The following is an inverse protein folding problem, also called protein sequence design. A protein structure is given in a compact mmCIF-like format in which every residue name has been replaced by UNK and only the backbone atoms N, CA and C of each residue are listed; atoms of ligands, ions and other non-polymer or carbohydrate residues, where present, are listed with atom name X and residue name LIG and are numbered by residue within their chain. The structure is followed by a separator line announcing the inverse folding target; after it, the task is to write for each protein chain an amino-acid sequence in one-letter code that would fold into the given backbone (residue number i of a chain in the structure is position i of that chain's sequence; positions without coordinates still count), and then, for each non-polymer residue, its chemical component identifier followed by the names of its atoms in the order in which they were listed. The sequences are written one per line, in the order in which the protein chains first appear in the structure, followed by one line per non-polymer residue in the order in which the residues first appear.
data_IF_975496134396
#
_entry.id   IF_975496134396
#
_cell.length_a   1.000
_cell.length_b   1.000
_cell.length_c   1.000
_cell.angle_alpha   90.00
_cell.angle_beta   90.00
_cell.angle_gamma   90.00
#
_symmetry.space_group_name_H-M   'P 1'
#
loop_
_entity.id
_entity.type
_entity.pdbx_description
1 polymer ?
#
# COMPACT_ATOMS: atom_id res chain seq x y z
N UNK A 1 28.05 76.69 -3.68
CA UNK A 1 28.88 75.85 -2.91
C UNK A 1 28.93 74.43 -3.98
N UNK A 2 30.23 74.60 -4.46
CA UNK A 2 30.68 73.36 -5.14
C UNK A 2 30.29 72.62 -4.55
N UNK A 3 29.52 71.28 -4.99
CA UNK A 3 29.38 70.03 -4.06
C UNK A 3 30.76 68.82 -4.64
N UNK A 4 31.26 68.29 -3.38
CA UNK A 4 32.59 68.13 -3.42
C UNK A 4 32.44 66.42 -4.04
N UNK A 5 32.69 66.30 -5.46
CA UNK A 5 32.48 64.79 -5.85
C UNK A 5 33.42 63.86 -5.36
N UNK A 6 32.39 62.86 -4.69
CA UNK A 6 32.89 61.78 -4.03
C UNK A 6 33.49 60.68 -5.25
N UNK A 7 34.69 60.19 -4.30
CA UNK A 7 35.17 59.24 -5.39
C UNK A 7 35.86 57.91 -4.94
N UNK A 8 35.55 56.79 -5.53
CA UNK A 8 35.99 55.14 -4.84
C UNK A 8 37.24 54.90 -5.82
N UNK A 9 38.01 53.93 -5.19
CA UNK A 9 39.48 53.33 -5.99
C UNK A 9 38.57 52.24 -6.62
N UNK A 10 39.38 52.89 -7.87
CA UNK A 10 39.01 51.39 -8.86
C UNK A 10 39.37 49.96 -8.28
N UNK A 11 39.63 49.84 -7.93
CA UNK A 11 40.24 48.44 -7.37
C UNK A 11 38.79 47.99 -6.59
N UNK A 12 38.29 48.87 -5.97
CA UNK A 12 37.22 48.44 -4.90
C UNK A 12 35.74 48.59 -5.60
N UNK A 13 35.68 49.54 -6.64
CA UNK A 13 35.05 49.53 -7.59
C UNK A 13 34.84 48.20 -8.47
N UNK A 14 35.66 47.86 -9.13
CA UNK A 14 35.84 46.65 -9.65
C UNK A 14 35.52 45.18 -9.02
N UNK A 15 35.98 44.87 -7.65
CA UNK A 15 35.53 44.53 -6.37
C UNK A 15 33.90 44.37 -5.84
N UNK A 16 33.58 45.62 -5.81
CA UNK A 16 32.14 45.67 -5.39
C UNK A 16 31.12 45.59 -6.52
N UNK A 17 31.43 45.69 -7.90
CA UNK A 17 30.80 45.15 -9.39
C UNK A 17 31.00 43.39 -9.44
N UNK A 18 32.17 42.55 -8.95
CA UNK A 18 32.50 41.64 -9.31
C UNK A 18 31.48 40.95 -7.70
N UNK A 19 31.15 41.42 -6.86
CA UNK A 19 30.72 41.16 -5.55
C UNK A 19 28.46 40.82 -6.04
N UNK A 20 28.41 41.54 -6.79
CA UNK A 20 26.97 42.18 -7.23
C UNK A 20 26.95 41.35 -8.50
N UNK A 21 27.76 40.93 -9.40
CA UNK A 21 27.39 40.17 -10.48
C UNK A 21 27.81 38.45 -9.77
N UNK A 22 28.13 38.25 -8.56
CA UNK A 22 28.14 37.07 -7.89
C UNK A 22 26.70 36.88 -7.36
N UNK A 23 26.34 37.87 -6.83
CA UNK A 23 24.63 37.80 -6.06
C UNK A 23 24.03 37.25 -7.12
N UNK A 24 23.70 38.00 -8.43
CA UNK A 24 23.12 37.64 -9.84
C UNK A 24 23.22 36.28 -9.63
N UNK A 25 24.30 35.60 -9.83
CA UNK A 25 24.56 34.56 -10.53
C UNK A 25 23.85 33.38 -8.94
N UNK A 26 24.06 33.87 -7.78
CA UNK A 26 23.87 33.00 -6.52
C UNK A 26 21.93 32.86 -6.69
N UNK A 27 21.60 33.84 -6.94
CA UNK A 27 20.26 34.04 -7.01
C UNK A 27 19.60 33.35 -8.25
N UNK A 28 19.91 32.88 -9.08
CA UNK A 28 20.12 32.11 -10.24
C UNK A 28 20.15 30.69 -9.57
N UNK A 29 20.81 30.44 -9.41
CA UNK A 29 21.47 29.11 -9.00
C UNK A 29 20.71 28.68 -8.02
N UNK A 30 19.94 29.13 -6.81
CA UNK A 30 19.06 28.61 -6.26
C UNK A 30 17.69 28.16 -6.75
N UNK A 31 17.59 28.62 -7.56
CA UNK A 31 16.12 28.57 -8.57
C UNK A 31 16.59 27.20 -9.38
N UNK A 32 17.41 27.32 -10.20
CA UNK A 32 18.25 25.87 -10.98
C UNK A 32 18.28 24.73 -9.81
N UNK A 33 18.73 25.05 -8.98
CA UNK A 33 19.16 23.70 -7.85
C UNK A 33 17.58 22.63 -7.96
N UNK A 34 16.16 23.30 -8.21
CA UNK A 34 15.18 23.04 -8.15
C UNK A 34 15.35 22.11 -9.39
N UNK A 35 15.69 22.60 -10.46
CA UNK A 35 15.48 21.94 -11.86
C UNK A 35 16.61 20.93 -12.04
N UNK A 36 18.14 21.02 -11.70
CA UNK A 36 18.76 20.05 -11.12
C UNK A 36 18.19 18.84 -10.32
N UNK A 37 17.42 19.37 -9.25
CA UNK A 37 17.02 18.16 -8.44
C UNK A 37 16.04 17.11 -9.21
N UNK A 38 14.82 17.89 -9.74
CA UNK A 38 14.06 17.55 -10.82
C UNK A 38 14.26 16.25 -11.89
N UNK A 39 15.60 17.30 -12.22
CA UNK A 39 16.27 16.08 -13.16
C UNK A 39 16.75 14.63 -12.61
N UNK A 40 17.50 15.09 -11.59
CA UNK A 40 17.74 13.62 -11.15
C UNK A 40 17.13 12.79 -10.31
N UNK A 41 15.69 13.23 -9.84
CA UNK A 41 14.51 12.40 -9.81
C UNK A 41 14.27 11.31 -10.62
N UNK A 42 13.85 12.30 -12.06
CA UNK A 42 13.50 11.32 -12.55
C UNK A 42 14.43 10.69 -14.01
N UNK A 43 15.78 10.99 -13.58
CA UNK A 43 16.44 10.62 -14.62
C UNK A 43 16.55 10.80 -15.86
N UNK A 44 16.06 12.49 -15.81
CA UNK A 44 15.86 13.31 -16.81
C UNK A 44 17.37 13.72 -17.88
N UNK A 45 17.13 13.31 -19.15
CA UNK A 45 18.20 14.04 -20.15
C UNK A 45 19.07 15.40 -19.78
N UNK A 46 20.25 15.61 -20.00
CA UNK A 46 20.69 16.56 -20.00
C UNK A 46 20.37 17.88 -21.05
N UNK A 47 19.56 17.88 -22.28
CA UNK A 47 18.98 18.15 -22.86
C UNK A 47 17.69 18.29 -22.41
N UNK A 48 17.33 19.82 -22.32
CA UNK A 48 16.17 20.55 -21.47
C UNK A 48 15.03 20.48 -22.73
N UNK A 49 15.48 20.48 -24.11
CA UNK A 49 14.53 20.59 -25.08
C UNK A 49 13.43 18.87 -25.25
N UNK A 50 14.18 18.21 -24.57
CA UNK A 50 13.37 16.61 -24.05
C UNK A 50 12.75 16.13 -23.36
N UNK A 51 12.48 17.37 -22.24
CA UNK A 51 12.40 16.82 -21.24
C UNK A 51 10.91 16.73 -21.05
N UNK A 52 9.76 17.15 -21.88
CA UNK A 52 8.63 17.64 -21.92
C UNK A 52 8.15 16.07 -21.97
N UNK A 53 8.85 15.48 -23.21
CA UNK A 53 8.63 14.57 -23.82
C UNK A 53 8.60 13.31 -23.62
N UNK A 54 9.99 13.59 -21.98
CA UNK A 54 10.76 11.78 -21.53
C UNK A 54 10.09 12.29 -20.07
N UNK A 55 9.64 13.27 -19.67
CA UNK A 55 8.97 13.86 -18.16
C UNK A 55 7.75 12.62 -17.99
N UNK A 56 6.81 13.20 -18.90
CA UNK A 56 5.27 12.55 -18.65
C UNK A 56 5.26 10.85 -18.97
N UNK A 57 6.37 10.19 -20.08
CA UNK A 57 7.03 8.93 -20.40
C UNK A 57 7.49 8.07 -18.40
N UNK A 58 8.33 8.99 -17.96
CA UNK A 58 8.49 8.40 -17.10
C UNK A 58 7.83 8.43 -15.43
N UNK A 59 6.99 9.09 -15.75
CA UNK A 59 5.58 9.15 -14.48
C UNK A 59 4.77 7.81 -15.15
N UNK A 60 4.64 7.96 -16.23
CA UNK A 60 3.42 6.69 -16.79
C UNK A 60 4.55 5.25 -16.28
N UNK A 61 5.56 5.34 -16.60
CA UNK A 61 6.28 4.19 -16.79
C UNK A 61 6.09 3.87 -15.46
N UNK A 62 6.60 4.77 -14.53
CA UNK A 62 6.53 4.54 -12.78
C UNK A 62 5.37 4.14 -12.37
N UNK A 63 3.91 4.80 -12.52
CA UNK A 63 2.75 4.83 -12.53
C UNK A 63 2.42 2.99 -12.72
N UNK A 64 2.74 2.90 -14.08
CA UNK A 64 2.61 1.62 -14.86
C UNK A 64 3.01 0.13 -14.10
N UNK A 65 4.46 0.28 -13.72
CA UNK A 65 5.18 -0.52 -12.70
C UNK A 65 4.61 -0.59 -11.51
N UNK A 66 4.15 0.23 -10.50
CA UNK A 66 3.29 0.09 -9.30
C UNK A 66 1.79 -0.48 -9.28
N UNK A 67 1.56 0.08 -10.80
CA UNK A 67 0.13 -0.81 -10.76
C UNK A 67 0.37 -2.37 -11.65
N UNK A 68 1.45 -2.63 -12.18
CA UNK A 68 1.97 -3.85 -12.34
C UNK A 68 1.98 -4.61 -10.79
N UNK A 69 3.18 -4.28 -9.99
CA UNK A 69 3.12 -4.70 -8.74
C UNK A 69 2.54 -4.92 -7.82
N UNK A 70 0.97 -4.06 -7.79
CA UNK A 70 -0.25 -4.43 -7.17
C UNK A 70 -1.24 -5.10 -7.13
N UNK A 71 -1.13 -5.47 -8.94
CA UNK A 71 -1.76 -6.43 -9.83
C UNK A 71 -1.48 -7.89 -9.30
N UNK A 72 0.01 -7.82 -9.00
CA UNK A 72 1.00 -8.98 -9.29
C UNK A 72 0.74 -9.11 -7.91
N UNK A 73 0.44 -8.38 -6.65
CA UNK A 73 0.15 -8.40 -4.81
C UNK A 73 -1.44 -9.13 -4.97
N UNK A 74 -2.39 -8.36 -5.83
CA UNK A 74 -3.72 -8.64 -6.12
C UNK A 74 -3.60 -9.97 -5.88
N UNK A 75 -3.37 -11.11 -6.97
CA UNK A 75 -3.20 -12.32 -7.17
C UNK A 75 -2.67 -13.46 -6.18
N UNK A 76 -1.48 -12.70 -5.80
CA UNK A 76 -0.97 -13.55 -4.89
C UNK A 76 -1.91 -13.83 -3.34
N UNK A 77 -2.66 -12.43 -2.55
CA UNK A 77 -3.46 -12.14 -2.23
C UNK A 77 -4.63 -13.23 -2.31
N UNK A 78 -5.36 -13.13 -3.10
CA UNK A 78 -6.31 -14.10 -3.18
C UNK A 78 -5.93 -15.77 -3.57
N UNK A 79 -4.98 -16.10 -3.96
CA UNK A 79 -4.20 -17.07 -3.92
C UNK A 79 -4.52 -17.53 -2.90
N UNK A 80 -3.27 -16.97 -1.90
CA UNK A 80 -3.15 -17.18 -0.17
C UNK A 80 -4.85 -17.45 0.28
N UNK A 81 -5.74 -16.34 0.12
CA UNK A 81 -6.64 -16.94 0.55
C UNK A 81 -7.63 -17.99 0.36
N UNK A 82 -7.99 -18.73 -0.82
CA UNK A 82 -7.95 -19.96 -1.50
C UNK A 82 -7.51 -20.76 -0.85
N UNK A 83 -5.99 -20.60 -0.89
CA UNK A 83 -5.11 -21.84 -0.62
C UNK A 83 -5.48 -22.39 1.43
N UNK A 84 -5.49 -21.15 2.27
CA UNK A 84 -5.88 -21.37 3.28
C UNK A 84 -7.12 -22.80 4.00
N UNK A 85 -8.47 -22.43 2.90
CA UNK A 85 -8.88 -23.64 3.33
C UNK A 85 -8.78 -24.67 2.51
N UNK A 86 -7.86 -25.34 1.09
CA UNK A 86 -7.95 -26.16 0.61
C UNK A 86 -6.92 -27.12 1.83
N UNK A 87 -6.28 -26.25 2.52
CA UNK A 87 -5.46 -27.25 3.66
C UNK A 87 -5.97 -27.72 5.20
N UNK A 88 -7.48 -27.05 4.97
CA UNK A 88 -8.24 -27.08 6.29
C UNK A 88 -8.67 -28.60 5.98
N UNK A 89 -9.01 -28.66 4.74
CA UNK A 89 -9.85 -30.10 4.20
C UNK A 89 -9.32 -31.70 4.23
N UNK A 90 -7.37 -31.18 4.37
CA UNK A 90 -6.90 -32.44 4.25
C UNK A 90 -6.37 -33.11 5.61
N UNK A 91 -6.33 -31.88 6.58
CA UNK A 91 -6.41 -32.61 7.85
C UNK A 91 -7.73 -33.19 8.68
N UNK A 92 -8.60 -33.33 8.11
CA UNK A 92 -10.08 -33.94 8.50
C UNK A 92 -10.32 -35.14 8.25
N UNK A 93 -9.74 -36.02 7.40
CA UNK A 93 -9.44 -37.64 7.43
C UNK A 93 -8.97 -38.21 8.71
N UNK A 94 -9.55 -38.62 9.70
CA UNK A 94 -8.50 -39.55 10.39
C UNK A 94 -8.14 -40.91 10.11
N UNK A 95 -7.26 -41.10 9.88
CA UNK A 95 -6.66 -41.95 9.28
C UNK A 95 -6.97 -43.17 10.33
N UNK A 96 -8.33 -43.90 9.95
CA UNK A 96 -8.50 -45.32 10.56
C UNK A 96 -7.14 -46.17 9.82
N UNK A 97 -6.34 -46.18 9.97
CA UNK A 97 -5.18 -47.15 9.48
C UNK A 97 -5.17 -47.89 11.23
N UNK A 98 -6.14 -48.83 11.54
CA UNK A 98 -6.01 -49.71 12.67
C UNK A 98 -4.44 -50.46 12.18
N UNK A 99 -3.46 -50.17 13.41
CA UNK A 99 -2.54 -50.77 13.55
C UNK A 99 -2.66 -52.74 13.28
N UNK A 100 -2.80 -53.22 12.67
CA UNK A 100 -2.82 -54.84 12.35
C UNK A 100 -1.58 -55.27 13.43
N UNK A 101 -2.33 -56.06 14.69
CA UNK A 101 -0.71 -56.73 15.33
C UNK A 101 -0.37 -57.87 14.33
N UNK A 102 0.21 -58.40 14.09
CA UNK A 102 1.30 -59.35 13.24
C UNK A 102 1.61 -59.55 12.27
N UNK A 103 2.83 -59.20 12.10
CA UNK A 103 4.25 -60.44 11.71
C UNK A 103 5.47 -59.92 11.76
N UNK A 104 6.72 -60.46 12.39
CA UNK A 104 7.45 -60.58 12.38
C UNK A 104 7.94 -61.16 11.02
N UNK A 105 8.71 -60.84 10.43
CA UNK A 105 9.84 -61.76 9.27
C UNK A 105 10.86 -60.58 9.16
N UNK A 106 12.29 -61.12 9.31
CA UNK A 106 13.37 -61.36 8.79
C UNK A 106 13.74 -60.29 7.43
N UNK A 107 14.97 -60.11 7.61
CA UNK A 107 15.91 -59.60 6.65
C UNK A 107 16.52 -60.76 5.71
N UNK A 108 16.69 -60.45 4.50
CA UNK A 108 18.21 -59.68 4.41
C UNK A 108 18.27 -59.24 2.99
N UNK A 109 19.19 -58.20 2.89
CA UNK A 109 20.56 -57.59 2.04
C UNK A 109 20.11 -58.44 0.41
N UNK A 110 20.28 -57.41 -0.40
CA UNK A 110 21.51 -57.03 -1.74
C UNK A 110 21.54 -55.75 -2.28
N UNK A 111 22.85 -55.63 -2.97
CA UNK A 111 23.55 -54.99 -3.92
C UNK A 111 23.07 -54.27 -4.76
N UNK A 112 23.87 -53.06 -5.03
CA UNK A 112 24.03 -52.64 -6.37
C UNK A 112 23.81 -52.22 -7.73
N UNK A 113 23.75 -51.25 -8.21
CA UNK A 113 23.79 -50.89 -8.99
C UNK A 113 23.88 -49.55 -9.77
N UNK A 114 24.97 -48.37 -10.39
CA UNK A 114 25.24 -47.28 -10.76
C UNK A 114 24.31 -47.75 -12.32
N UNK A 115 23.35 -46.57 -12.72
CA UNK A 115 24.06 -45.74 -14.34
C UNK A 115 22.84 -44.43 -14.38
N UNK A 116 23.75 -43.22 -14.83
CA UNK A 116 23.27 -42.41 -15.52
C UNK A 116 24.32 -42.36 -16.63
N UNK A 117 24.37 -41.45 -17.70
CA UNK A 117 23.28 -40.43 -18.35
C UNK A 117 23.15 -41.62 -20.10
N UNK A 118 22.24 -40.80 -20.66
CA UNK A 118 22.38 -40.05 -21.95
C UNK A 118 21.66 -40.51 -23.02
N UNK A 119 21.52 -39.51 -24.21
CA UNK A 119 20.33 -38.91 -24.54
C UNK A 119 20.32 -38.48 -26.12
N UNK A 120 19.30 -38.82 -26.54
CA UNK A 120 18.78 -38.29 -28.25
C UNK A 120 17.54 -38.06 -28.36
N UNK A 121 16.77 -36.99 -29.33
CA UNK A 121 17.06 -36.41 -30.43
C UNK A 121 16.89 -37.28 -31.31
N UNK A 122 15.40 -37.09 -32.44
CA UNK A 122 15.10 -37.22 -33.11
C UNK A 122 13.23 -37.49 -33.31
N UNK A 123 12.49 -36.98 -33.99
CA UNK A 123 12.12 -37.98 -35.34
C UNK A 123 10.22 -37.81 -34.75
N UNK A 124 9.74 -36.55 -35.82
CA UNK A 124 8.74 -36.43 -35.98
C UNK A 124 7.93 -37.19 -36.86
N UNK A 125 6.79 -37.91 -36.90
CA UNK A 125 5.66 -37.83 -38.09
C UNK A 125 4.51 -37.46 -37.53
N UNK A 126 3.99 -36.70 -38.66
CA UNK A 126 2.30 -36.81 -38.53
C UNK A 126 1.48 -37.91 -38.63
N UNK A 127 0.53 -37.54 -38.31
CA UNK A 127 -0.67 -38.44 -38.19
C UNK A 127 -1.83 -37.95 -37.67
N UNK A 128 -2.90 -37.57 -38.28
CA UNK A 128 -4.10 -37.32 -37.47
C UNK A 128 -5.23 -38.71 -37.20
N UNK A 129 -5.72 -38.40 -36.01
CA UNK A 129 -7.12 -39.06 -36.36
C UNK A 129 -7.69 -38.52 -34.94
N UNK A 130 -9.42 -38.27 -35.77
CA UNK A 130 -10.31 -38.31 -35.30
C UNK A 130 -10.66 -37.72 -34.10
N UNK A 131 -11.67 -36.38 -34.06
CA UNK A 131 -12.72 -35.89 -33.35
C UNK A 131 -13.36 -36.71 -32.10
N UNK A 132 -12.82 -37.66 -31.20
CA UNK A 132 -13.56 -38.05 -30.09
C UNK A 132 -13.91 -36.65 -29.12
N UNK A 133 -14.69 -35.68 -28.92
CA UNK A 133 -15.16 -34.97 -27.72
C UNK A 133 -15.13 -35.64 -26.94
N UNK A 134 -14.10 -35.80 -25.68
CA UNK A 134 -14.81 -35.65 -24.45
C UNK A 134 -15.89 -35.13 -24.23
N UNK A 135 -17.04 -35.48 -23.71
CA UNK A 135 -18.22 -34.93 -22.91
C UNK A 135 -17.16 -34.38 -21.89
N UNK A 136 -17.59 -32.84 -21.33
CA UNK A 136 -17.58 -32.20 -20.12
C UNK A 136 -18.31 -32.94 -19.17
N UNK A 137 -17.52 -33.73 -18.46
CA UNK A 137 -18.12 -34.19 -17.29
C UNK A 137 -18.20 -33.70 -15.86
N UNK A 138 -19.38 -33.10 -15.65
CA UNK A 138 -20.16 -32.07 -15.03
C UNK A 138 -19.68 -32.65 -13.81
N UNK A 139 -19.68 -31.55 -13.26
CA UNK A 139 -20.08 -31.89 -11.65
C UNK A 139 -18.73 -31.90 -10.67
N UNK A 140 -17.73 -32.12 -10.93
CA UNK A 140 -16.92 -31.85 -9.64
C UNK A 140 -16.35 -30.58 -9.51
N UNK A 141 -16.44 -29.22 -10.27
CA UNK A 141 -15.73 -28.08 -9.78
C UNK A 141 -16.69 -27.21 -9.51
N UNK A 142 -17.86 -27.11 -8.81
CA UNK A 142 -18.65 -26.10 -7.87
C UNK A 142 -18.81 -26.28 -6.27
N UNK A 143 -17.22 -26.68 -6.23
CA UNK A 143 -16.65 -26.74 -4.51
C UNK A 143 -15.58 -25.81 -4.53
N UNK A 144 -15.02 -25.09 -5.45
CA UNK A 144 -13.85 -23.86 -5.03
C UNK A 144 -15.32 -22.94 -4.29
N UNK A 145 -15.80 -23.71 -3.22
CA UNK A 145 -16.22 -22.48 -2.02
C UNK A 145 -15.58 -21.36 -1.44
N UNK A 146 -15.86 -20.01 -2.13
CA UNK A 146 -15.77 -18.65 -2.09
C UNK A 146 -15.22 -18.84 -0.33
N UNK A 147 -13.89 -18.49 -0.11
CA UNK A 147 -13.45 -18.39 0.91
C UNK A 147 -14.42 -17.52 1.57
N UNK A 148 -14.44 -16.47 1.63
CA UNK A 148 -15.21 -15.45 2.26
C UNK A 148 -17.10 -15.97 2.28
N UNK A 149 -17.44 -17.05 1.90
CA UNK A 149 -18.63 -17.48 2.54
C UNK A 149 -18.37 -18.75 3.49
N UNK A 150 -17.05 -19.41 3.43
CA UNK A 150 -16.50 -20.37 4.92
C UNK A 150 -16.05 -19.61 5.79
N UNK A 151 -15.79 -18.12 5.57
CA UNK A 151 -15.63 -17.63 7.07
C UNK A 151 -17.10 -17.23 7.13
N UNK A 152 -18.18 -16.62 6.57
CA UNK A 152 -19.21 -16.79 7.05
C UNK A 152 -20.23 -17.83 7.79
N UNK A 153 -19.82 -18.53 7.57
CA UNK A 153 -20.42 -20.03 7.93
C UNK A 153 -19.89 -20.36 9.14
N UNK A 154 -18.54 -20.26 9.12
CA UNK A 154 -17.50 -20.10 10.60
C UNK A 154 -18.15 -18.85 11.73
N UNK A 155 -18.13 -17.79 11.39
CA UNK A 155 -18.51 -17.04 11.93
C UNK A 155 -20.33 -17.18 12.57
N UNK A 156 -21.25 -17.61 12.11
CA UNK A 156 -22.64 -18.05 11.90
C UNK A 156 -22.12 -19.47 12.82
N UNK A 157 -21.68 -20.11 12.51
CA UNK A 157 -21.21 -21.11 14.30
C UNK A 157 -20.69 -20.48 15.13
N UNK A 158 -19.42 -19.90 15.00
CA UNK A 158 -19.29 -19.43 16.34
C UNK A 158 -20.12 -18.34 17.43
N UNK A 159 -20.85 -17.13 16.78
CA UNK A 159 -21.96 -16.62 16.79
C UNK A 159 -22.55 -17.46 17.81
N UNK A 160 -23.30 -18.47 16.88
CA UNK A 160 -24.39 -19.14 17.42
C UNK A 160 -24.35 -19.84 18.16
N UNK A 161 -22.84 -20.34 19.08
CA UNK A 161 -22.51 -21.31 19.78
C UNK A 161 -22.72 -20.30 20.76
N UNK A 162 -21.57 -18.88 20.83
CA UNK A 162 -21.70 -17.75 22.05
C UNK A 162 -22.94 -17.70 22.67
N UNK A 163 -24.00 -17.34 21.80
CA UNK A 163 -25.48 -16.87 21.99
C UNK A 163 -25.65 -18.30 22.66
N UNK A 164 -25.84 -19.41 22.43
CA UNK A 164 -26.23 -20.53 22.96
C UNK A 164 -25.53 -20.50 24.45
N UNK A 165 -24.26 -20.30 25.11
CA UNK A 165 -24.06 -19.91 26.45
C UNK A 165 -24.82 -19.42 27.06
N UNK A 166 -24.77 -18.07 26.62
CA UNK A 166 -25.43 -16.84 27.44
C UNK A 166 -27.12 -17.29 27.54
N UNK A 167 -27.67 -18.04 26.56
CA UNK A 167 -29.24 -18.74 26.70
C UNK A 167 -28.91 -19.49 27.93
N UNK A 168 -28.31 -20.48 27.59
CA UNK A 168 -28.41 -21.80 28.73
C UNK A 168 -27.34 -20.57 30.52
N UNK A 169 -27.10 -19.98 30.57
CA UNK A 169 -26.46 -19.07 31.23
C UNK A 169 -27.85 -18.56 32.11
N UNK A 170 -28.52 -17.71 31.21
CA UNK A 170 -29.60 -16.92 31.76
C UNK A 170 -30.70 -18.05 32.57
N UNK A 171 -30.79 -19.67 31.56
CA UNK A 171 -31.69 -20.27 32.43
C UNK A 171 -30.76 -21.06 33.35
N UNK A 172 -29.74 -21.19 33.56
CA UNK A 172 -29.36 -21.19 34.87
C UNK A 172 -29.22 -20.54 36.03
N UNK A 173 -28.87 -19.06 35.93
CA UNK A 173 -29.55 -17.86 36.85
C UNK A 173 -30.45 -18.00 37.28
N UNK A 174 -31.81 -18.51 36.49
CA UNK A 174 -33.14 -18.24 36.79
C UNK A 174 -33.96 -19.40 37.61
N UNK A 175 -32.87 -20.62 37.10
CA UNK A 175 -33.34 -21.68 37.89
C UNK A 175 -32.89 -21.79 39.41
N UNK A 176 -31.49 -21.60 39.40
CA UNK A 176 -30.73 -21.52 40.67
C UNK A 176 -31.26 -20.43 41.75
N UNK A 177 -31.76 -19.24 41.28
CA UNK A 177 -32.49 -18.17 42.16
C UNK A 177 -33.64 -18.55 42.80
N UNK A 178 -34.69 -19.81 41.68
CA UNK A 178 -35.90 -20.16 41.80
C UNK A 178 -35.36 -21.38 42.69
N UNK A 179 -34.28 -21.83 42.76
CA UNK A 179 -34.38 -23.31 43.78
C UNK A 179 -33.95 -22.78 45.27
N UNK A 180 -33.04 -21.75 45.08
CA UNK A 180 -32.42 -21.41 46.59
C UNK A 180 -34.06 -20.30 47.07
N UNK A 181 -34.54 -19.76 46.76
CA UNK A 181 -35.83 -19.19 47.07
C UNK A 181 -36.76 -20.45 47.75
N UNK A 182 -36.99 -21.60 47.19
CA UNK A 182 -37.45 -22.77 47.54
C UNK A 182 -36.85 -23.71 48.55
N UNK A 183 -35.39 -23.10 49.09
CA UNK A 183 -34.69 -24.22 50.04
C UNK A 183 -34.40 -25.76 49.12
N UNK A 184 -34.48 -25.82 48.06
CA UNK A 184 -34.21 -26.99 47.65
C UNK A 184 -33.04 -28.02 47.22
N UNK A 185 -31.74 -26.52 47.09
CA UNK A 185 -30.91 -26.93 46.84
C UNK A 185 -29.38 -27.28 47.99
N UNK A 186 -29.23 -28.33 47.72
CA UNK A 186 -28.07 -28.51 49.25
C UNK A 186 -27.27 -27.74 49.21
N UNK A 187 -26.20 -28.02 50.46
CA UNK A 187 -24.88 -26.31 50.76
C UNK A 187 -24.38 -26.81 49.59
N UNK A 188 -23.68 -28.03 49.26
CA UNK A 188 -22.70 -28.27 48.25
C UNK A 188 -23.07 -27.68 47.15
N UNK A 189 -24.58 -27.93 46.97
CA UNK A 189 -24.63 -27.36 45.58
C UNK A 189 -24.33 -25.59 45.41
N UNK A 190 -24.88 -24.78 46.62
CA UNK A 190 -24.41 -23.60 46.88
C UNK A 190 -23.10 -22.85 46.44
N UNK A 191 -22.69 -24.40 47.34
CA UNK A 191 -21.25 -23.74 47.48
C UNK A 191 -20.61 -23.84 45.59
N UNK A 192 -21.07 -24.62 45.48
CA UNK A 192 -20.41 -25.09 44.07
C UNK A 192 -20.43 -23.96 43.02
N UNK A 193 -21.98 -23.30 42.67
CA UNK A 193 -23.20 -22.17 42.19
C UNK A 193 -21.89 -21.22 42.62
N UNK A 194 -21.97 -20.58 43.48
CA UNK A 194 -21.38 -19.72 44.00
C UNK A 194 -19.90 -19.35 43.47
N UNK A 195 -19.04 -20.30 43.84
CA UNK A 195 -18.10 -20.52 43.42
C UNK A 195 -17.58 -20.90 41.95
N UNK A 196 -18.54 -20.90 40.96
CA UNK A 196 -18.30 -21.50 39.46
C UNK A 196 -19.15 -19.93 38.84
N UNK A 197 -20.38 -19.30 39.07
CA UNK A 197 -21.01 -18.34 38.56
C UNK A 197 -20.01 -16.93 38.30
N UNK A 198 -18.95 -16.67 39.00
CA UNK A 198 -17.95 -15.60 38.67
C UNK A 198 -17.41 -15.89 37.40
N UNK A 199 -16.99 -17.16 37.27
CA UNK A 199 -15.96 -18.04 35.83
C UNK A 199 -16.66 -17.72 34.94
N UNK A 200 -18.43 -18.21 35.00
CA UNK A 200 -19.29 -18.84 33.51
C UNK A 200 -19.25 -17.10 33.13
N UNK A 201 -19.69 -16.01 34.27
CA UNK A 201 -19.57 -14.52 34.06
C UNK A 201 -18.54 -14.18 33.26
N UNK A 202 -17.54 -14.24 33.62
CA UNK A 202 -16.64 -13.61 33.16
C UNK A 202 -16.55 -14.76 31.67
N UNK A 203 -16.59 -15.98 31.44
CA UNK A 203 -16.72 -16.47 29.75
C UNK A 203 -17.66 -16.02 29.24
N UNK A 204 -18.88 -15.76 29.62
CA UNK A 204 -20.18 -15.58 28.79
C UNK A 204 -19.39 -14.08 28.32
N UNK A 205 -19.23 -13.04 29.36
CA UNK A 205 -18.85 -11.85 28.76
C UNK A 205 -17.77 -11.65 27.67
N UNK A 206 -16.77 -12.61 28.17
CA UNK A 206 -15.70 -12.68 26.75
C UNK A 206 -16.11 -13.02 25.23
N UNK A 207 -16.96 -14.26 25.52
CA UNK A 207 -17.79 -15.53 24.05
C UNK A 207 -18.38 -13.44 23.56
N UNK A 208 -19.25 -13.06 24.22
CA UNK A 208 -19.81 -12.05 23.44
C UNK A 208 -19.06 -10.55 23.27
N UNK A 209 -18.11 -10.34 23.81
CA UNK A 209 -16.88 -9.41 23.41
C UNK A 209 -16.37 -9.76 22.28
N UNK A 210 -16.15 -10.94 21.83
CA UNK A 210 -15.42 -11.73 20.73
C UNK A 210 -16.13 -11.83 19.84
N UNK A 211 -18.00 -12.08 20.30
CA UNK A 211 -18.58 -11.99 19.02
C UNK A 211 -18.54 -10.74 18.33
N UNK A 212 -19.09 -9.95 18.93
CA UNK A 212 -18.97 -8.02 18.43
C UNK A 212 -17.68 -8.01 17.64
N UNK A 213 -16.66 -8.15 18.34
CA UNK A 213 -15.44 -7.78 17.35
C UNK A 213 -15.20 -8.42 16.16
N UNK A 214 -15.63 -9.51 16.17
CA UNK A 214 -15.51 -10.40 15.02
C UNK A 214 -16.65 -10.04 13.80
N UNK A 215 -17.78 -9.95 14.27
CA UNK A 215 -18.52 -9.01 13.75
C UNK A 215 -18.20 -7.75 12.82
N UNK A 216 -17.51 -6.47 13.59
CA UNK A 216 -17.15 -5.65 13.18
C UNK A 216 -16.27 -5.62 11.82
N UNK A 217 -15.05 -6.75 12.24
CA UNK A 217 -14.17 -6.29 11.90
C UNK A 217 -14.50 -7.13 10.65
N UNK A 218 -15.19 -8.55 10.59
CA UNK A 218 -15.62 -8.95 8.99
C UNK A 218 -16.48 -8.22 8.13
N UNK A 219 -17.45 -7.44 9.03
CA UNK A 219 -17.52 -5.90 8.31
C UNK A 219 -17.26 -5.02 7.20
N UNK A 220 -15.86 -4.89 8.24
CA UNK A 220 -14.66 -4.05 7.91
C UNK A 220 -14.31 -4.07 6.72
N UNK A 221 -13.96 -5.65 6.51
CA UNK A 221 -13.38 -6.23 5.06
C UNK A 221 -14.17 -7.11 4.49
N UNK A 222 -15.66 -7.14 4.57
CA UNK A 222 -15.92 -7.63 3.67
C UNK A 222 -16.30 -7.74 2.05
N UNK A 223 -16.13 -6.59 1.92
CA UNK A 223 -15.77 -6.32 0.50
C UNK A 223 -14.82 -6.87 -0.44
N UNK A 224 -13.57 -6.60 0.50
CA UNK A 224 -12.00 -7.08 0.42
C UNK A 224 -12.35 -8.85 0.31
N UNK A 225 -12.83 -9.10 0.97
CA UNK A 225 -13.08 -10.29 1.18
C UNK A 225 -13.87 -11.49 -0.19
N UNK A 226 -14.75 -10.52 -0.34
CA UNK A 226 -15.70 -10.76 -1.50
C UNK A 226 -14.62 -10.78 -2.95
N UNK A 227 -14.17 -9.72 -2.95
CA UNK A 227 -13.03 -9.49 -3.79
C UNK A 227 -11.96 -10.34 -4.23
N UNK A 228 -11.51 -10.80 -3.14
CA UNK A 228 -9.80 -11.60 -3.20
C UNK A 228 -10.38 -13.14 -3.38
N UNK A 229 -11.41 -13.55 -2.85
CA UNK A 229 -12.22 -14.86 -3.01
C UNK A 229 -13.16 -15.08 -3.98
N UNK A 230 -13.16 -14.16 -5.28
CA UNK A 230 -14.04 -14.46 -6.45
C UNK A 230 -13.21 -14.16 -7.17
N UNK A 231 -12.37 -14.78 -8.47
CA UNK A 231 -11.49 -15.34 -9.41
C UNK A 231 -12.43 -14.43 -10.23
N UNK A 232 -13.81 -14.45 -10.49
CA UNK A 232 -13.75 -13.45 -11.43
C UNK A 232 -14.34 -12.25 -11.40
N UNK A 233 -14.39 -11.51 -10.70
CA UNK A 233 -14.62 -10.63 -10.00
C UNK A 233 -12.92 -9.95 -10.15
N UNK A 234 -12.32 -10.52 -9.07
CA UNK A 234 -10.81 -9.83 -9.40
C UNK A 234 -9.98 -10.12 -11.02
N UNK A 235 -10.25 -10.85 -12.01
CA UNK A 235 -10.15 -10.48 -13.04
C UNK A 235 -10.93 -9.56 -14.08
N UNK A 236 -11.91 -9.13 -13.57
CA UNK A 236 -12.36 -8.06 -14.10
C UNK A 236 -12.11 -6.70 -13.64
N UNK A 237 -11.42 -6.31 -12.04
CA UNK A 237 -11.52 -5.44 -11.26
C UNK A 237 -9.99 -5.36 -11.89
N UNK A 238 -8.78 -6.36 -12.10
CA UNK A 238 -7.66 -6.41 -12.81
C UNK A 238 -7.45 -6.03 -13.98
N UNK A 239 -8.64 -6.23 -15.03
CA UNK A 239 -8.94 -5.56 -16.40
C UNK A 239 -9.12 -4.63 -16.53
N UNK A 240 -9.92 -3.75 -15.39
CA UNK A 240 -10.00 -2.01 -15.65
C UNK A 240 -8.73 -1.88 -15.10
N UNK A 241 -7.71 -2.21 -14.01
CA UNK A 241 -6.72 -1.65 -13.68
C UNK A 241 -5.56 -1.75 -14.83
N UNK A 242 -5.68 -3.21 -16.04
CA UNK A 242 -4.79 -2.53 -16.71
C UNK A 242 -5.47 -1.47 -17.87
N UNK A 243 -6.75 -1.19 -18.23
CA UNK A 243 -7.61 -1.02 -19.40
C UNK A 243 -7.54 1.03 -18.93
N UNK A 244 -6.73 1.46 -18.07
CA UNK A 244 -6.33 2.94 -18.05
C UNK A 244 -5.61 3.88 -18.95
N UNK A 245 -5.93 3.47 -20.39
CA UNK A 245 -4.69 4.14 -21.19
C UNK A 245 -5.14 6.07 -21.33
N UNK A 246 -6.62 6.02 -20.45
CA UNK A 246 -6.05 8.04 -20.23
C UNK A 246 -5.64 8.22 -19.47
N UNK A 247 -4.84 7.76 -18.87
CA UNK A 247 -3.53 8.19 -17.69
C UNK A 247 -2.42 8.91 -18.00
N UNK A 248 -2.21 8.49 -19.80
CA UNK A 248 -1.39 8.88 -19.89
C UNK A 248 -0.73 10.03 -20.47
N UNK A 249 -1.98 10.53 -21.68
CA UNK A 249 -2.50 11.61 -22.39
C UNK A 249 -2.91 12.69 -20.97
N UNK A 250 -3.48 12.27 -19.72
CA UNK A 250 -3.92 13.24 -19.11
C UNK A 250 -2.46 13.87 -18.34
N UNK A 251 -1.45 12.51 -17.98
CA UNK A 251 -0.11 13.40 -17.20
C UNK A 251 0.15 14.24 -18.17
N UNK A 252 0.52 14.08 -19.41
CA UNK A 252 1.18 14.69 -20.44
C UNK A 252 0.68 16.23 -20.68
N UNK A 253 -0.41 16.12 -20.54
CA UNK A 253 -1.16 17.72 -20.57
C UNK A 253 -0.78 18.02 -19.44
N UNK A 254 -1.20 17.53 -18.06
CA UNK A 254 -1.06 18.34 -16.96
C UNK A 254 0.28 18.85 -16.80
N UNK A 255 1.46 17.94 -17.50
CA UNK A 255 2.94 18.66 -17.17
C UNK A 255 3.31 19.70 -17.81
N UNK A 256 3.14 19.48 -19.34
CA UNK A 256 3.85 20.22 -20.40
C UNK A 256 3.71 21.43 -19.99
N UNK A 257 2.53 22.28 -19.24
CA UNK A 257 2.91 23.57 -19.42
C UNK A 257 3.76 24.35 -17.89
N UNK A 258 3.47 23.35 -16.63
CA UNK A 258 4.48 23.94 -16.01
C UNK A 258 5.77 23.32 -16.04
N UNK A 259 6.27 22.76 -16.86
CA UNK A 259 7.84 21.57 -17.21
C UNK A 259 8.14 23.26 -18.17
N UNK A 260 7.71 23.55 -19.35
CA UNK A 260 7.61 24.33 -20.27
C UNK A 260 7.85 25.78 -19.73
N UNK A 261 7.15 26.16 -18.32
CA UNK A 261 7.36 27.21 -17.78
C UNK A 261 8.76 27.42 -17.16
N UNK A 262 8.72 26.31 -16.63
CA UNK A 262 9.93 25.78 -15.61
C UNK A 262 11.29 26.06 -16.46
N UNK A 263 11.36 25.65 -17.76
CA UNK A 263 12.65 25.45 -18.43
C UNK A 263 12.75 27.23 -19.05
N UNK A 264 11.38 27.70 -19.88
CA UNK A 264 11.47 29.16 -19.74
C UNK A 264 12.13 30.07 -18.92
N UNK A 265 11.76 30.03 -17.50
CA UNK A 265 12.31 30.76 -16.93
C UNK A 265 13.68 30.12 -16.04
N UNK A 266 14.62 29.18 -16.54
CA UNK A 266 15.79 28.31 -16.53
C UNK A 266 15.98 29.06 -17.82
N UNK A 267 15.74 29.29 -18.16
CA UNK A 267 16.81 30.14 -19.85
C UNK A 267 16.69 31.78 -19.73
N UNK A 268 15.69 32.46 -19.30
CA UNK A 268 15.70 33.57 -18.86
C UNK A 268 16.37 34.31 -17.56
N UNK A 269 16.74 33.61 -16.72
CA UNK A 269 18.26 33.81 -15.71
C UNK A 269 19.22 33.33 -16.54
N UNK A 270 19.54 32.07 -17.45
CA UNK A 270 20.70 32.17 -18.22
C UNK A 270 20.77 33.45 -18.91
N UNK A 271 20.10 34.21 -19.43
CA UNK A 271 20.43 35.09 -20.61
C UNK A 271 20.83 36.28 -19.34
N UNK A 272 20.18 36.66 -17.76
CA UNK A 272 20.74 37.66 -16.73
C UNK A 272 21.79 37.14 -16.65
N UNK A 273 22.22 35.86 -15.67
CA UNK A 273 23.80 35.89 -15.77
C UNK A 273 24.44 35.78 -16.61
N UNK A 274 24.47 36.06 -17.97
CA UNK A 274 25.57 36.26 -18.89
C UNK A 274 24.88 37.80 -19.55
N UNK A 275 24.16 38.53 -18.85
CA UNK A 275 24.33 39.71 -19.12
C UNK A 275 24.93 40.67 -17.81
N UNK A 276 24.88 40.26 -16.92
CA UNK A 276 25.49 40.14 -15.51
C UNK A 276 27.08 40.59 -15.59
N UNK A 277 27.19 39.19 -16.01
CA UNK A 277 29.01 39.37 -16.64
C UNK A 277 29.16 39.76 -17.64
N UNK A 278 28.59 40.07 -19.08
CA UNK A 278 28.69 41.18 -19.62
C UNK A 278 29.27 42.89 -19.14
N UNK A 279 28.09 43.05 -18.16
CA UNK A 279 27.79 44.31 -17.56
C UNK A 279 29.03 44.08 -16.67
N UNK A 280 29.44 43.27 -16.03
CA UNK A 280 31.02 43.50 -15.10
C UNK A 280 32.31 43.73 -16.13
N UNK A 281 32.53 43.41 -16.91
CA UNK A 281 33.67 43.35 -17.90
C UNK A 281 33.49 44.70 -18.23
N UNK A 282 32.23 45.14 -18.79
CA UNK A 282 32.33 46.38 -19.44
C UNK A 282 32.55 47.46 -18.43
N UNK A 283 31.58 47.61 -17.08
CA UNK A 283 32.50 48.73 -15.67
C UNK A 283 34.19 48.57 -15.92
N UNK A 284 34.47 47.35 -15.75
CA UNK A 284 35.54 46.42 -15.58
C UNK A 284 36.35 47.51 -16.12
N UNK A 285 36.46 47.66 -17.84
CA UNK A 285 37.10 47.75 -18.82
C UNK A 285 37.09 49.65 -18.45
N UNK A 286 35.89 50.15 -18.39
CA UNK A 286 35.83 51.95 -18.35
C UNK A 286 36.50 52.66 -17.05
N UNK A 287 36.35 51.84 -15.53
CA UNK A 287 36.76 52.15 -14.81
C UNK A 287 38.46 52.13 -14.53
N UNK A 288 38.65 51.15 -15.44
CA UNK A 288 40.08 50.99 -15.21
C UNK A 288 41.16 52.07 -16.23
N UNK A 289 40.07 52.19 -17.30
CA UNK A 289 40.70 53.28 -18.46
C UNK A 289 40.62 55.05 -17.62
N UNK A 290 39.96 55.15 -16.40
CA UNK A 290 39.77 56.47 -15.99
C UNK A 290 41.43 56.48 -15.52
N UNK A 291 42.09 57.55 -16.14
CA UNK A 291 43.12 58.64 -15.56
C UNK A 291 42.97 58.94 -13.81
N UNK A 292 44.04 58.32 -13.32
CA UNK A 292 43.87 58.60 -11.56
C UNK A 292 43.53 57.27 -10.67
N UNK A 293 43.04 56.38 -11.16
CA UNK A 293 42.52 54.98 -10.44
C UNK A 293 41.54 55.35 -9.79
N UNK A 294 40.54 56.38 -9.72
CA UNK A 294 39.25 56.89 -9.30
C UNK A 294 38.10 56.83 -9.79
N UNK A 295 36.90 56.20 -9.83
CA UNK A 295 35.66 56.23 -9.96
C UNK A 295 34.68 57.39 -9.34
N UNK A 296 33.92 57.96 -10.38
CA UNK A 296 33.18 59.07 -9.40
C UNK A 296 31.86 58.08 -8.94
N UNK A 297 31.39 58.77 -7.66
CA UNK A 297 30.61 57.93 -6.43
C UNK A 297 29.48 57.93 -6.97
N UNK A 298 28.73 59.09 -7.73
CA UNK A 298 27.26 58.68 -8.91
C UNK A 298 27.28 57.77 -9.80
N UNK A 299 28.78 57.49 -10.43
CA UNK A 299 29.03 56.55 -11.98
C UNK A 299 29.08 55.58 -11.41
N UNK A 300 29.83 55.09 -10.01
CA UNK A 300 29.48 53.37 -9.35
C UNK A 300 28.10 53.13 -8.95
N UNK A 301 27.62 54.26 -8.31
CA UNK A 301 26.41 53.82 -7.52
C UNK A 301 24.78 53.70 -8.97
N UNK A 302 25.24 54.55 -10.07
CA UNK A 302 24.10 53.96 -11.09
C UNK A 302 24.17 52.34 -11.48
N UNK A 303 25.98 52.44 -11.84
CA UNK A 303 26.34 51.37 -11.98
C UNK A 303 25.71 49.61 -11.19
N UNK A 304 25.86 50.13 -9.62
CA UNK A 304 25.27 49.07 -9.17
C UNK A 304 23.66 48.82 -9.08
N UNK A 305 23.24 49.75 -9.14
CA UNK A 305 21.50 49.60 -9.56
C UNK A 305 21.05 48.92 -10.53
N UNK A 306 22.04 48.89 -11.89
CA UNK A 306 21.49 48.05 -12.80
C UNK A 306 21.89 46.50 -12.25
N UNK A 307 22.87 46.41 -11.71
CA UNK A 307 22.77 44.70 -10.98
C UNK A 307 21.51 44.56 -9.88
N UNK A 308 21.20 45.23 -8.78
CA UNK A 308 20.22 45.35 -8.30
C UNK A 308 18.65 44.90 -8.89
N UNK A 309 18.89 45.65 -10.16
CA UNK A 309 17.71 45.00 -10.97
C UNK A 309 17.57 43.98 -11.57
N UNK A 310 18.55 43.38 -12.24
CA UNK A 310 18.65 42.13 -12.71
C UNK A 310 18.03 41.04 -11.27
N UNK A 311 19.16 41.25 -9.92
CA UNK A 311 18.77 40.59 -8.71
C UNK A 311 17.35 40.98 -8.52
N UNK A 312 16.32 41.59 -8.96
CA UNK A 312 14.92 41.79 -8.94
C UNK A 312 14.38 41.45 -9.74
N UNK A 313 14.73 41.21 -10.95
CA UNK A 313 14.33 40.42 -12.32
C UNK A 313 14.13 38.90 -11.81
N UNK A 314 15.45 38.71 -11.37
CA UNK A 314 15.42 37.05 -10.86
C UNK A 314 14.53 36.51 -9.88
N UNK A 315 14.56 37.45 -9.07
CA UNK A 315 13.19 37.40 -7.41
C UNK A 315 11.92 37.47 -7.86
N UNK A 316 11.57 38.26 -8.79
CA UNK A 316 10.42 38.15 -9.58
C UNK A 316 9.83 37.05 -9.92
N UNK A 317 10.49 36.07 -9.93
CA UNK A 317 10.23 34.73 -10.81
C UNK A 317 9.90 33.77 -9.61
N UNK A 318 10.16 33.92 -8.49
CA UNK A 318 10.40 32.93 -7.50
C UNK A 318 8.79 32.59 -7.40
N UNK A 319 8.00 33.43 -7.36
CA UNK A 319 6.88 32.82 -7.01
C UNK A 319 6.39 31.73 -8.11
N UNK A 320 6.29 32.14 -9.36
CA UNK A 320 5.99 31.16 -10.66
C UNK A 320 6.44 30.12 -10.66
N UNK A 321 7.95 29.83 -10.06
CA UNK A 321 8.52 29.13 -10.21
C UNK A 321 8.77 27.91 -8.72
N UNK A 322 8.32 28.09 -7.88
CA UNK A 322 7.99 27.23 -7.03
C UNK A 322 6.58 26.93 -6.87
N UNK A 323 5.48 27.57 -7.30
CA UNK A 323 4.40 27.01 -7.89
C UNK A 323 4.15 25.15 -8.73
N UNK A 324 5.09 25.71 -10.05
CA UNK A 324 5.50 24.67 -10.75
C UNK A 324 6.50 23.89 -10.50
N UNK A 325 7.23 24.23 -9.71
CA UNK A 325 8.17 23.25 -9.36
C UNK A 325 7.23 22.23 -8.28
N UNK A 326 6.62 22.98 -7.39
CA UNK A 326 5.73 22.28 -6.35
C UNK A 326 4.64 21.25 -6.91
N UNK A 327 3.87 21.70 -8.08
CA UNK A 327 3.07 21.03 -8.69
C UNK A 327 4.18 19.43 -9.32
N UNK A 328 4.69 19.97 -9.72
CA UNK A 328 5.40 18.53 -10.61
C UNK A 328 5.53 17.81 -9.61
N UNK A 329 6.22 18.03 -8.12
CA UNK A 329 7.31 17.17 -7.55
C UNK A 329 6.04 16.69 -7.01
N UNK A 330 4.77 17.22 -6.41
CA UNK A 330 3.52 16.68 -5.80
C UNK A 330 2.87 15.92 -6.55
N UNK A 331 2.72 15.94 -8.27
CA UNK A 331 2.72 15.15 -8.94
C UNK A 331 3.26 13.69 -9.17
N UNK A 332 4.79 13.64 -9.13
CA UNK A 332 5.53 12.79 -8.84
C UNK A 332 5.17 11.87 -7.65
N UNK A 333 5.17 12.38 -6.75
CA UNK A 333 4.95 11.63 -5.28
C UNK A 333 3.42 11.24 -5.45
N UNK A 334 2.34 11.83 -5.61
CA UNK A 334 1.12 11.18 -6.06
C UNK A 334 1.02 9.58 -7.00
N UNK A 335 1.97 9.78 -8.22
CA UNK A 335 2.12 8.93 -8.94
C UNK A 335 2.76 7.91 -8.63
N UNK A 336 4.09 8.06 -7.74
CA UNK A 336 5.27 7.17 -6.90
C UNK A 336 4.43 6.50 -6.32
N UNK A 337 3.60 6.81 -5.22
CA UNK A 337 2.64 5.97 -4.51
C UNK A 337 1.56 4.94 -5.33
N UNK A 338 1.37 5.24 -6.34
CA UNK A 338 0.45 3.95 -7.11
C UNK A 338 -0.61 4.35 -6.42
N UNK A 339 -1.92 3.34 -7.35
CA UNK A 339 -3.27 3.51 -7.24
C UNK A 339 -3.17 3.43 -5.50
N UNK A 340 -4.27 4.13 -4.85
CA UNK A 340 -4.89 3.90 -3.66
C UNK A 340 -6.18 3.28 -3.30
N UNK A 341 -6.57 2.85 -4.65
CA UNK A 341 -7.93 2.34 -4.61
C UNK A 341 -7.93 1.26 -5.42
N UNK A 342 -8.36 0.84 -5.70
CA UNK A 342 -8.75 -0.74 -6.53
C UNK A 342 -10.06 -0.78 -7.22
N UNK A 343 -10.74 -0.76 -8.41
CA UNK A 343 -11.87 -0.16 -8.90
C UNK A 343 -12.94 -1.63 -9.19
N UNK A 344 -13.58 -1.88 -8.80
CA UNK A 344 -14.28 -3.08 -7.94
C UNK A 344 -15.70 -3.12 -9.58
N UNK A 345 -16.02 -3.63 -10.30
CA UNK A 345 -17.21 -3.37 -11.18
C UNK A 345 -18.93 -3.49 -10.28
N UNK A 346 -19.06 -2.83 -10.89
CA UNK A 346 -20.47 -2.46 -10.04
C UNK A 346 -20.65 -2.03 -8.61
N UNK A 347 -19.30 -1.83 -8.29
CA UNK A 347 -19.54 -1.12 -6.20
C UNK A 347 -18.47 0.37 -6.29
N UNK A 348 -18.40 0.25 -5.35
CA UNK A 348 -17.82 1.46 -5.16
C UNK A 348 -15.64 1.13 -5.03
N UNK A 349 -15.07 1.73 -5.48
CA UNK A 349 -13.55 1.44 -5.34
C UNK A 349 -13.15 1.02 -3.89
N UNK A 350 -12.29 0.11 -3.64
CA UNK A 350 -11.88 -0.52 -2.57
C UNK A 350 -10.09 0.44 -2.30
N UNK A 351 -10.21 0.09 -0.49
CA UNK A 351 -8.56 0.93 -0.48
C UNK A 351 -7.80 -0.39 -1.01
N UNK A 352 -6.65 -0.02 -1.41
CA UNK A 352 -5.80 -0.78 -1.11
C UNK A 352 -4.76 -1.33 0.02
N UNK A 353 -4.66 -0.15 1.28
CA UNK A 353 -4.58 -0.59 2.60
C UNK A 353 -5.21 -1.43 3.15
N UNK A 354 -6.52 -1.44 3.04
CA UNK A 354 -7.16 -2.51 3.13
C UNK A 354 -7.17 -4.01 3.05
N UNK A 355 -7.18 -4.06 1.66
CA UNK A 355 -6.78 -4.85 0.81
C UNK A 355 -4.93 -6.13 1.59
N UNK A 356 -4.31 -4.75 1.74
CA UNK A 356 -3.01 -5.26 1.80
C UNK A 356 -3.21 -5.96 3.38
N UNK A 357 -4.11 -5.92 4.22
CA UNK A 357 -3.75 -6.17 5.53
C UNK A 357 -5.36 -7.63 5.65
N UNK A 358 -5.98 -7.36 4.38
CA UNK A 358 -6.92 -8.07 4.37
C UNK A 358 -6.80 -10.19 4.62
N UNK A 359 -5.75 -10.38 4.08
CA UNK A 359 -5.35 -11.86 4.30
C UNK A 359 -5.09 -12.22 5.98
N UNK A 360 -4.30 -11.43 6.90
CA UNK A 360 -4.08 -11.20 8.07
C UNK A 360 -5.28 -11.08 9.07
N UNK A 361 -6.38 -10.44 8.61
CA UNK A 361 -7.83 -10.20 9.02
C UNK A 361 -8.40 -11.20 8.76
N UNK A 362 -8.29 -11.95 7.33
CA UNK A 362 -8.82 -13.16 7.57
C UNK A 362 -8.46 -14.55 8.28
N UNK A 363 -7.22 -14.29 8.84
CA UNK A 363 -6.80 -15.33 9.46
C UNK A 363 -7.15 -14.97 11.33
N UNK A 364 -6.82 -13.73 11.24
CA UNK A 364 -7.37 -13.58 12.49
C UNK A 364 -8.91 -13.69 13.15
N UNK A 365 -9.83 -13.22 11.76
CA UNK A 365 -10.98 -13.88 12.03
C UNK A 365 -11.16 -15.64 12.75
N UNK A 366 -10.54 -15.79 11.51
CA UNK A 366 -11.07 -17.34 12.03
C UNK A 366 -10.49 -18.40 13.03
N UNK A 367 -9.25 -17.84 13.73
CA UNK A 367 -8.74 -18.17 14.47
C UNK A 367 -9.80 -18.15 15.89
N UNK A 368 -10.19 -16.45 15.79
CA UNK A 368 -11.15 -16.14 17.14
C UNK A 368 -12.39 -17.06 17.08
N UNK A 369 -13.03 -17.26 16.31
CA UNK A 369 -13.71 -17.98 15.45
C UNK A 369 -13.61 -19.64 15.79
N UNK A 370 -12.50 -20.31 15.91
CA UNK A 370 -12.58 -21.59 16.33
C UNK A 370 -12.21 -21.29 18.34
N UNK A 371 -11.68 -20.22 18.41
CA UNK A 371 -11.26 -20.06 20.07
C UNK A 371 -13.19 -20.16 20.40
N UNK A 372 -13.85 -19.21 20.02
CA UNK A 372 -15.07 -19.35 20.83
C UNK A 372 -15.77 -20.25 20.38
N UNK A 373 -15.51 -21.50 19.20
CA UNK A 373 -16.36 -22.70 19.19
C UNK A 373 -15.38 -23.79 20.10
N UNK A 374 -14.34 -23.78 20.23
CA UNK A 374 -13.15 -24.71 21.49
C UNK A 374 -13.79 -24.35 22.98
N UNK A 375 -14.12 -23.14 23.08
CA UNK A 375 -14.53 -22.73 23.98
C UNK A 375 -16.22 -22.88 24.71
N UNK A 376 -17.14 -22.75 23.38
CA UNK A 376 -18.20 -22.87 24.20
C UNK A 376 -18.97 -23.87 24.11
N UNK A 377 -18.13 -24.98 23.45
CA UNK A 377 -18.52 -26.51 23.75
C UNK A 377 -18.38 -27.29 25.03
N UNK A 378 -17.55 -27.15 25.47
CA UNK A 378 -17.10 -27.95 26.91
C UNK A 378 -18.38 -26.86 28.18
N UNK A 379 -18.56 -25.93 27.36
CA UNK A 379 -19.36 -24.74 28.42
C UNK A 379 -20.58 -25.24 28.31
N UNK A 380 -21.50 -25.45 26.89
CA UNK A 380 -22.70 -25.60 26.56
C UNK A 380 -22.58 -27.18 27.15
N UNK A 381 -22.11 -28.35 27.00
CA UNK A 381 -22.14 -29.43 27.53
C UNK A 381 -22.39 -29.68 29.10
N UNK A 382 -21.51 -28.65 29.78
CA UNK A 382 -21.92 -28.78 31.03
C UNK A 382 -23.04 -27.97 31.92
N UNK A 383 -23.18 -27.01 31.00
CA UNK A 383 -24.51 -26.26 31.36
C UNK A 383 -25.79 -26.65 31.22
N UNK A 384 -25.84 -28.01 30.06
CA UNK A 384 -27.15 -28.37 29.76
C UNK A 384 -27.14 -29.74 30.78
N UNK A 385 -25.88 -30.17 30.94
CA UNK A 385 -25.70 -31.28 32.40
C UNK A 385 -26.67 -31.09 33.31
N UNK A 386 -25.80 -29.46 33.96
CA UNK A 386 -26.10 -29.36 35.16
C UNK A 386 -27.66 -28.88 35.17
N UNK A 387 -28.34 -28.01 34.09
CA UNK A 387 -29.48 -27.63 34.23
C UNK A 387 -30.73 -28.60 33.77
N UNK A 388 -30.72 -29.66 33.46
CA UNK A 388 -31.02 -31.22 33.30
C UNK A 388 -31.43 -31.42 34.61
N UNK A 389 -30.14 -31.51 35.55
CA UNK A 389 -30.14 -32.25 37.26
C UNK A 389 -31.05 -31.57 37.77
N UNK A 390 -30.41 -29.63 37.51
CA UNK A 390 -31.65 -28.71 38.51
C UNK A 390 -33.03 -28.51 38.37
N UNK A 391 -33.25 -29.14 37.15
CA UNK A 391 -34.77 -29.45 36.58
C UNK A 391 -35.39 -30.68 37.24
N UNK A 392 -34.56 -31.37 37.78
CA UNK A 392 -35.19 -32.46 38.45
C UNK A 392 -35.57 -32.38 39.65
N UNK A 393 -35.03 -31.09 40.38
CA UNK A 393 -34.99 -31.36 41.93
C UNK A 393 -36.60 -29.88 41.95
N UNK A 394 -36.79 -29.38 40.99
CA UNK A 394 -38.05 -28.89 41.01
C UNK A 394 -39.41 -29.55 40.72
#
# INVERSE_FOLDING_TARGET
MSDATVYIDVDDAVKQAQTHEDAVASASLRLDEDITRLQRLLNLPDDRSLWVSVYAKRLVDAYASRNKSLRDDLRLWSHNLRMVHARQKKSKCPDDTTPSPGDAYEHPETDHCNRAPDPTVGGSPSSIPTCNDPLPSQASENIQACAALKLVSLIVEATRSAKRVSCLFDEFEQLTSSLDECASLTVPDQIFIRKSTPHLIDCVGKLDDDAELVRVQFHTYKKCFYLLSDETKLKSSLRVMRNRPALADKIEKHTRGPLETLLRLSGERQLVVESSSKLGLQHAMEWLSLPGGKVAADMFSAALVEYDQLVKDVHSQTAEHTKHYSFLVKLHDFLGSGPTTVPVPGSEDLDVTLLRTTFAQYEEIATRCFEMIDCSTPIIETLEEYIGELKLLK
#
